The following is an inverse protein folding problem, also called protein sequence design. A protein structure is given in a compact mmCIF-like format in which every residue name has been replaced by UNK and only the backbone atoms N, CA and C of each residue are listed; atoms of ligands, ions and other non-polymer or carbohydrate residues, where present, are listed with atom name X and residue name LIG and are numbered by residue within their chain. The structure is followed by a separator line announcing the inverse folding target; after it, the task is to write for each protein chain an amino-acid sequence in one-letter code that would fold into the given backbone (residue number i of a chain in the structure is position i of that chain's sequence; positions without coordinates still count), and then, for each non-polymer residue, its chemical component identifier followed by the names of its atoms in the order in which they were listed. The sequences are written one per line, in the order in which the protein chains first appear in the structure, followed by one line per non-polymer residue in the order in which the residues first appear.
data_IF_519673717555
#
_entry.id   IF_519673717555
#
_cell.length_a   1.000
_cell.length_b   1.000
_cell.length_c   1.000
_cell.angle_alpha   90.00
_cell.angle_beta   90.00
_cell.angle_gamma   90.00
#
_symmetry.space_group_name_H-M   'P 1'
#
loop_
_entity.id
_entity.type
_entity.pdbx_description
1 polymer ?
#
# COMPACT_ATOMS: atom_id res chain seq x y z
N UNK A 1 2.75 4.89 -8.52
CA UNK A 1 3.28 5.26 -7.88
C UNK A 1 5.26 5.08 -8.05
N UNK A 2 5.93 5.68 -8.62
CA UNK A 2 7.24 5.59 -9.52
C UNK A 2 8.51 5.60 -8.57
N UNK A 3 9.70 5.52 -8.15
CA UNK A 3 10.61 5.74 -7.39
C UNK A 3 11.30 6.21 -8.19
N UNK A 4 11.98 7.74 -7.70
CA UNK A 4 13.06 8.31 -8.51
C UNK A 4 14.41 8.39 -7.85
N UNK A 5 15.42 8.36 -8.96
CA UNK A 5 16.72 8.06 -7.69
C UNK A 5 17.17 9.88 -7.72
N UNK A 6 17.30 10.25 -6.49
CA UNK A 6 17.98 11.86 -6.84
C UNK A 6 19.25 11.60 -6.86
N UNK A 7 20.13 12.88 -7.05
CA UNK A 7 21.09 12.96 -7.62
C UNK A 7 21.59 12.57 -5.55
N UNK A 8 22.94 12.56 -6.06
CA UNK A 8 23.63 12.30 -4.17
C UNK A 8 23.58 13.34 -3.49
N UNK A 9 23.48 14.76 -3.58
CA UNK A 9 23.48 15.85 -2.62
C UNK A 9 22.18 15.72 -1.94
N UNK A 10 21.47 15.83 -3.19
CA UNK A 10 19.52 15.60 -2.88
C UNK A 10 19.17 14.40 -2.04
N UNK A 11 19.88 13.22 -2.02
CA UNK A 11 19.83 12.03 -1.54
C UNK A 11 20.51 12.00 0.32
N UNK A 12 21.13 12.75 0.02
CA UNK A 12 21.82 12.55 1.55
C UNK A 12 20.84 13.64 2.18
N UNK A 13 20.83 15.10 1.86
CA UNK A 13 19.40 15.38 2.76
C UNK A 13 18.04 15.34 2.80
N UNK A 14 17.80 14.51 1.88
CA UNK A 14 16.70 13.53 2.30
C UNK A 14 16.49 12.95 3.02
N UNK A 15 18.25 11.43 3.18
CA UNK A 15 18.67 10.88 4.32
C UNK A 15 18.39 11.45 5.63
N UNK A 16 18.77 12.51 5.55
CA UNK A 16 18.64 13.44 7.04
C UNK A 16 17.77 13.61 7.97
N UNK A 17 16.81 14.39 6.49
CA UNK A 17 15.22 14.89 7.21
C UNK A 17 14.85 13.15 7.48
N UNK A 18 14.53 12.13 7.10
CA UNK A 18 14.20 11.28 7.17
C UNK A 18 14.54 10.32 8.76
N UNK A 19 16.11 10.93 9.07
CA UNK A 19 16.40 10.33 10.19
C UNK A 19 16.10 11.57 11.32
N UNK A 20 16.37 12.51 11.01
CA UNK A 20 15.30 13.75 11.87
C UNK A 20 13.61 13.62 12.17
N UNK A 21 13.23 13.00 11.55
CA UNK A 21 11.49 12.57 11.78
C UNK A 21 12.00 10.75 12.45
N UNK A 22 12.65 10.30 12.26
CA UNK A 22 12.92 8.92 12.96
C UNK A 22 13.52 9.21 14.24
N UNK A 23 13.95 10.07 15.00
CA UNK A 23 14.64 10.18 16.19
C UNK A 23 13.75 11.53 16.74
N UNK A 24 12.53 12.10 15.94
CA UNK A 24 11.58 12.85 16.80
C UNK A 24 10.71 12.63 17.80
N UNK A 25 10.59 12.94 19.12
CA UNK A 25 9.68 12.72 20.20
C UNK A 25 10.59 11.45 20.87
N UNK A 26 11.64 11.32 20.57
CA UNK A 26 12.68 10.31 21.31
C UNK A 26 13.57 9.61 20.40
N UNK A 27 14.29 8.67 21.13
CA UNK A 27 15.53 7.48 20.27
C UNK A 27 14.71 6.72 19.02
N UNK A 28 15.16 6.91 18.22
CA UNK A 28 15.34 6.04 16.69
C UNK A 28 15.18 4.30 17.01
N UNK A 29 13.76 4.01 16.78
CA UNK A 29 13.83 2.25 17.01
C UNK A 29 14.65 1.67 16.04
N UNK A 30 14.74 0.39 16.14
CA UNK A 30 15.66 -0.67 15.27
C UNK A 30 14.45 -0.71 13.96
N UNK A 31 13.34 -0.36 13.99
CA UNK A 31 12.78 -0.81 12.89
C UNK A 31 12.65 0.77 11.93
N UNK A 32 12.44 1.73 12.51
CA UNK A 32 13.00 2.94 11.87
C UNK A 32 14.25 2.52 11.33
N UNK A 33 15.58 2.58 12.16
CA UNK A 33 16.65 2.65 11.37
C UNK A 33 16.90 1.41 10.47
N UNK A 34 15.98 0.17 10.46
CA UNK A 34 16.17 -0.77 9.18
C UNK A 34 15.51 -0.21 7.57
N UNK A 35 14.33 0.40 8.18
CA UNK A 35 13.56 1.00 6.88
C UNK A 35 14.63 2.56 6.61
N UNK A 36 15.07 3.25 7.12
CA UNK A 36 16.31 4.03 6.58
C UNK A 36 17.61 3.58 5.82
N UNK A 37 18.04 2.34 6.63
CA UNK A 37 19.04 1.59 6.06
C UNK A 37 18.82 1.08 4.37
N UNK A 38 17.36 0.52 4.31
CA UNK A 38 16.78 0.09 3.44
C UNK A 38 16.64 1.46 2.28
N UNK A 39 15.85 2.01 2.34
CA UNK A 39 15.92 3.58 1.67
C UNK A 39 17.24 3.95 1.39
N UNK A 40 18.29 4.16 2.38
CA UNK A 40 19.42 4.27 1.71
C UNK A 40 20.36 3.15 0.37
N UNK A 41 20.29 2.52 0.98
CA UNK A 41 20.54 1.40 -0.20
C UNK A 41 19.91 1.23 -1.48
N UNK A 42 18.72 1.01 -1.59
CA UNK A 42 17.46 0.96 -2.62
C UNK A 42 17.41 1.93 -3.41
N UNK A 43 16.73 2.73 -2.29
CA UNK A 43 16.21 4.25 -3.28
C UNK A 43 16.95 5.35 -3.66
N UNK A 44 17.52 5.84 -2.60
CA UNK A 44 18.73 6.74 -2.55
C UNK A 44 20.29 6.22 -3.06
N UNK A 45 20.50 5.29 -2.93
CA UNK A 45 21.85 4.87 -3.32
C UNK A 45 22.79 5.20 -2.86
N UNK A 46 23.25 5.70 -1.75
CA UNK A 46 24.33 6.60 -1.40
C UNK A 46 24.92 5.70 -0.09
N UNK A 47 26.65 6.22 -0.45
CA UNK A 47 27.41 5.66 1.06
C UNK A 47 27.50 6.76 1.89
N UNK A 48 26.35 6.67 3.08
CA UNK A 48 26.63 7.84 3.84
C UNK A 48 26.72 6.64 5.64
N UNK A 49 26.77 6.60 6.30
CA UNK A 49 26.81 6.40 7.87
C UNK A 49 25.69 6.87 8.36
N UNK A 50 24.53 6.11 8.78
CA UNK A 50 23.77 7.06 9.16
C UNK A 50 23.88 7.50 10.82
N UNK A 51 24.43 6.43 11.39
CA UNK A 51 24.58 6.78 12.92
C UNK A 51 25.65 8.00 13.03
N UNK A 52 26.52 8.48 12.19
CA UNK A 52 26.93 9.68 12.53
C UNK A 52 26.06 10.80 11.53
N UNK A 53 25.27 10.68 10.69
CA UNK A 53 24.49 11.93 10.06
C UNK A 53 23.77 12.89 11.64
N UNK A 54 24.27 13.72 11.02
CA UNK A 54 23.90 15.00 12.12
C UNK A 54 22.52 15.36 11.88
N UNK A 55 21.43 15.90 12.26
CA UNK A 55 20.42 16.45 11.95
C UNK A 55 20.09 17.10 11.02
N UNK A 56 19.04 17.56 10.13
CA UNK A 56 18.75 18.74 9.41
C UNK A 56 18.14 19.50 9.74
N UNK A 57 17.83 20.85 9.47
CA UNK A 57 16.95 22.08 9.61
C UNK A 57 16.27 21.97 8.43
N UNK A 58 14.58 22.22 8.38
CA UNK A 58 14.02 22.45 7.24
C UNK A 58 14.35 23.06 6.31
N UNK A 59 14.84 24.27 6.42
CA UNK A 59 15.39 25.58 5.72
C UNK A 59 16.82 24.55 4.34
N UNK A 60 17.43 24.12 5.31
CA UNK A 60 18.67 23.36 5.02
C UNK A 60 18.12 22.10 3.62
N UNK A 61 17.06 21.43 4.59
CA UNK A 61 16.66 20.43 3.55
C UNK A 61 15.87 21.01 2.33
N UNK A 62 15.40 21.95 2.13
CA UNK A 62 14.46 23.01 1.46
C UNK A 62 15.62 23.25 -0.16
N UNK A 63 16.73 23.57 0.06
CA UNK A 63 17.88 23.90 -0.31
C UNK A 63 18.14 22.73 -1.86
N UNK A 64 17.97 21.77 -1.19
CA UNK A 64 18.16 20.27 -2.27
C UNK A 64 17.48 20.29 -2.97
N UNK A 65 16.09 20.83 -3.29
CA UNK A 65 14.74 20.54 -4.06
C UNK A 65 13.91 21.30 -4.45
N UNK A 66 14.63 21.68 -5.50
CA UNK A 66 14.43 23.31 -5.85
C UNK A 66 12.81 23.21 -6.99
N UNK A 67 12.56 22.09 -7.09
CA UNK A 67 11.19 21.82 -8.03
C UNK A 67 11.32 20.12 -8.46
N UNK A 68 9.94 19.64 -8.83
CA UNK A 68 9.58 18.24 -9.31
C UNK A 68 8.81 16.80 -8.47
N UNK A 69 8.80 16.31 -9.09
CA UNK A 69 7.81 14.42 -8.45
C UNK A 69 9.19 14.45 -7.26
N UNK A 70 10.18 14.45 -7.22
CA UNK A 70 10.53 13.88 -6.30
C UNK A 70 10.73 14.52 -4.46
N UNK A 71 10.06 15.60 -5.00
CA UNK A 71 9.41 16.05 -3.75
C UNK A 71 8.14 15.53 -3.06
N UNK A 72 7.36 15.22 -3.74
CA UNK A 72 6.39 14.25 -3.78
C UNK A 72 6.61 12.90 -2.93
N UNK A 73 7.90 12.21 -3.35
CA UNK A 73 8.06 10.99 -3.10
C UNK A 73 9.06 11.27 -1.91
N UNK A 74 9.62 12.11 -1.48
CA UNK A 74 10.28 12.34 0.20
C UNK A 74 9.00 12.45 0.74
N UNK A 75 7.86 12.92 0.75
CA UNK A 75 7.40 13.44 1.55
C UNK A 75 6.44 11.77 1.95
N UNK A 76 6.29 11.11 1.00
CA UNK A 76 5.71 9.72 0.67
C UNK A 76 6.72 8.88 1.60
N UNK A 77 8.05 9.45 1.88
CA UNK A 77 9.05 8.53 2.26
C UNK A 77 8.75 8.82 3.85
N UNK A 78 8.31 10.35 3.89
CA UNK A 78 8.24 10.62 5.63
C UNK A 78 7.74 10.24 6.15
N UNK A 79 6.03 9.80 5.24
CA UNK A 79 4.90 9.47 5.93
C UNK A 79 4.95 7.97 6.62
N UNK A 80 5.46 6.97 5.39
CA UNK A 80 6.22 6.05 5.55
C UNK A 80 7.16 5.65 6.99
N UNK A 81 7.72 6.52 7.07
CA UNK A 81 8.93 6.29 8.13
C UNK A 81 8.46 6.77 9.41
N UNK A 82 7.08 7.60 9.76
CA UNK A 82 6.14 8.09 10.69
C UNK A 82 5.46 6.80 10.85
N UNK A 83 4.74 5.96 10.17
CA UNK A 83 4.09 4.75 10.67
C UNK A 83 4.91 3.32 10.76
N UNK A 84 6.17 3.26 10.87
CA UNK A 84 7.17 1.99 10.77
C UNK A 84 6.90 1.50 12.04
N UNK A 85 6.36 1.89 12.83
CA UNK A 85 6.86 0.77 14.05
C UNK A 85 5.62 1.33 15.39
N UNK A 86 4.72 1.48 15.09
CA UNK A 86 3.49 1.94 16.11
C UNK A 86 2.62 3.09 15.23
N UNK A 87 1.76 3.75 16.18
CA UNK A 87 1.47 5.02 16.12
C UNK A 87 2.38 6.25 16.44
N UNK A 88 2.23 7.01 15.22
CA UNK A 88 3.12 8.38 15.24
C UNK A 88 2.58 9.04 16.53
N UNK A 89 4.19 9.41 16.63
CA UNK A 89 3.99 10.71 18.14
C UNK A 89 4.01 11.71 17.67
N UNK A 90 3.47 12.83 18.27
CA UNK A 90 2.62 14.46 17.52
C UNK A 90 4.46 15.17 17.37
N UNK A 91 5.20 14.57 17.87
CA UNK A 91 6.47 15.43 17.27
C UNK A 91 7.22 14.77 15.88
N UNK A 92 6.78 13.51 15.78
CA UNK A 92 7.23 12.81 14.27
C UNK A 92 6.64 13.21 13.28
N UNK A 93 5.37 13.34 13.79
CA UNK A 93 4.23 14.08 12.56
C UNK A 93 4.69 15.29 12.27
N UNK A 94 4.93 16.37 13.44
CA UNK A 94 4.94 17.85 13.28
C UNK A 94 6.10 18.30 11.89
N UNK A 95 7.31 17.19 12.99
CA UNK A 95 8.66 16.76 12.10
C UNK A 95 8.30 17.11 10.63
N UNK A 96 7.80 15.61 10.23
CA UNK A 96 7.00 15.73 8.52
C UNK A 96 6.49 16.86 8.48
N UNK A 97 5.17 17.59 8.68
CA UNK A 97 4.72 18.22 8.10
C UNK A 97 5.63 19.78 7.58
N UNK A 98 6.91 20.07 8.59
CA UNK A 98 7.42 20.68 8.84
C UNK A 98 8.79 20.72 7.68
N UNK A 99 9.11 19.64 7.27
CA UNK A 99 10.09 19.50 5.87
C UNK A 99 9.13 19.39 4.55
N UNK A 100 7.53 18.86 4.61
CA UNK A 100 6.77 19.01 3.73
C UNK A 100 6.37 20.38 3.22
N UNK A 101 6.27 20.79 4.35
CA UNK A 101 6.03 22.33 3.84
C UNK A 101 6.95 23.63 3.72
N UNK A 102 8.40 23.20 3.67
CA UNK A 102 9.64 23.79 3.60
C UNK A 102 9.43 23.71 1.90
N UNK A 103 9.07 22.34 1.46
CA UNK A 103 8.88 21.77 -0.24
C UNK A 103 7.84 22.42 -1.05
N UNK A 104 6.88 22.66 -0.29
CA UNK A 104 5.79 22.93 -1.02
C UNK A 104 4.78 21.98 -0.98
N UNK A 105 5.22 20.82 -0.65
CA UNK A 105 4.07 19.31 -0.87
C UNK A 105 3.34 19.50 0.61
N UNK A 106 1.58 19.85 0.01
CA UNK A 106 0.22 19.64 0.73
C UNK A 106 -0.24 17.88 0.24
N UNK A 107 -0.55 17.06 1.10
CA UNK A 107 -0.94 16.01 1.28
C UNK A 107 -2.11 15.70 2.08
N UNK A 108 -3.68 15.67 1.69
CA UNK A 108 -4.40 14.59 3.09
C UNK A 108 -4.01 13.44 3.68
N UNK A 109 -2.97 13.10 3.42
CA UNK A 109 -2.87 12.04 3.81
C UNK A 109 -2.13 12.01 5.37
N UNK A 110 -1.21 13.29 5.26
CA UNK A 110 -0.05 13.88 6.67
C UNK A 110 -0.81 14.51 7.62
N UNK A 111 -2.18 15.17 6.73
CA UNK A 111 -3.37 15.83 7.69
C UNK A 111 -4.19 14.13 8.56
N UNK A 112 -4.21 12.89 7.54
CA UNK A 112 -4.76 12.11 8.24
C UNK A 112 -3.56 11.30 9.32
N UNK A 113 -2.53 11.02 8.98
CA UNK A 113 -1.50 10.78 9.88
C UNK A 113 -1.73 11.78 10.89
N UNK A 114 -1.81 13.17 11.31
CA UNK A 114 -1.86 13.71 12.17
C UNK A 114 -3.08 13.45 13.28
N UNK A 115 -4.04 13.66 12.45
CA UNK A 115 -5.33 13.34 13.17
C UNK A 115 -4.99 11.77 14.04
N UNK A 116 -4.48 11.34 13.21
CA UNK A 116 -4.37 9.30 14.69
C UNK A 116 -3.18 9.58 15.38
N UNK A 117 -1.77 10.44 15.13
CA UNK A 117 -1.54 11.36 16.27
C UNK A 117 -2.08 12.00 17.26
N UNK A 118 -2.98 12.64 17.07
CA UNK A 118 -3.76 13.39 17.77
C UNK A 118 -4.89 12.47 18.12
N UNK A 119 -5.20 11.49 18.14
CA UNK A 119 -5.92 10.45 18.64
C UNK A 119 -7.32 10.43 18.18
N UNK A 120 -7.18 11.27 17.35
CA UNK A 120 -8.89 11.91 16.66
C UNK A 120 -9.57 10.60 15.47
N UNK A 121 -9.77 9.30 16.34
CA UNK A 121 -9.79 8.27 15.32
C UNK A 121 -11.17 8.38 14.87
N UNK A 122 -12.49 8.20 15.23
CA UNK A 122 -13.35 8.69 14.28
C UNK A 122 -13.00 9.56 12.58
N UNK A 123 -12.42 10.82 13.15
CA UNK A 123 -12.61 11.88 12.30
C UNK A 123 -11.51 11.42 11.14
N UNK A 124 -10.25 10.11 11.68
CA UNK A 124 -8.90 9.69 10.93
C UNK A 124 -9.83 8.78 10.24
N UNK A 125 -10.52 7.35 10.72
CA UNK A 125 -10.75 6.76 10.03
C UNK A 125 -11.62 7.03 8.65
N UNK A 126 -12.47 7.92 9.12
CA UNK A 126 -13.62 8.02 8.24
C UNK A 126 -12.61 9.39 6.84
N UNK A 127 -11.86 9.81 7.12
CA UNK A 127 -11.11 11.24 6.25
C UNK A 127 -9.99 10.25 5.70
N UNK A 128 -9.22 8.76 6.13
CA UNK A 128 -8.48 8.21 5.59
C UNK A 128 -9.52 7.07 4.74
N UNK A 129 -10.38 6.45 5.21
CA UNK A 129 -11.41 5.32 4.34
C UNK A 129 -11.76 6.43 2.88
N UNK A 130 -12.13 7.68 2.69
CA UNK A 130 -12.71 8.05 1.83
C UNK A 130 -11.86 8.19 0.86
N UNK A 131 -10.46 8.63 1.10
CA UNK A 131 -9.45 8.89 0.09
C UNK A 131 -8.37 7.79 -0.21
N UNK A 132 -8.53 6.72 0.56
CA UNK A 132 -7.93 5.08 0.24
C UNK A 132 -9.20 4.47 -1.02
N UNK A 133 -8.28 3.36 -1.38
CA UNK A 133 -9.15 2.69 -2.39
C UNK A 133 -10.54 1.84 -1.81
N UNK A 134 -10.93 1.76 -0.90
CA UNK A 134 -12.03 1.56 0.03
C UNK A 134 -13.28 2.46 -0.88
N UNK A 135 -12.80 3.94 -0.89
CA UNK A 135 -13.99 4.79 -1.64
C UNK A 135 -13.73 4.31 -3.28
N UNK A 136 -12.57 3.48 -3.94
CA UNK A 136 -13.15 3.87 -5.13
C UNK A 136 -13.59 2.72 -5.08
N UNK A 137 -13.64 1.16 -4.71
CA UNK A 137 -14.64 -0.03 -4.83
C UNK A 137 -15.77 0.45 -4.34
N UNK A 138 -16.30 1.14 -3.43
CA UNK A 138 -17.58 1.56 -3.02
C UNK A 138 -18.13 2.67 -4.26
N UNK A 139 -17.19 3.52 -4.99
CA UNK A 139 -18.15 3.82 -6.39
C UNK A 139 -18.33 3.13 -7.40
N UNK A 140 -16.76 2.27 -7.59
CA UNK A 140 -17.08 1.61 -8.90
C UNK A 140 -17.84 0.46 -8.53
N UNK A 141 -18.31 -0.13 -7.30
CA UNK A 141 -19.50 -1.10 -7.25
C UNK A 141 -21.01 -0.55 -7.50
N UNK A 142 -21.09 0.19 -6.94
CA UNK A 142 -22.30 1.89 -7.20
C UNK A 142 -22.32 1.97 -8.70
N UNK A 143 -21.36 2.40 -9.82
CA UNK A 143 -21.28 2.64 -11.07
C UNK A 143 -21.69 1.12 -11.81
N UNK A 144 -21.35 0.22 -11.66
CA UNK A 144 -21.36 -0.96 -12.18
C UNK A 144 -22.58 -1.74 -11.78
N UNK A 145 -23.26 -1.91 -10.47
CA UNK A 145 -24.48 -2.66 -9.58
C UNK A 145 -25.31 -1.85 -9.42
N UNK A 146 -25.24 -0.34 -9.67
CA UNK A 146 -26.14 0.88 -9.15
C UNK A 146 -26.54 0.36 -7.18
N UNK A 147 -27.60 1.28 -6.78
CA UNK A 147 -27.62 1.34 -5.13
C UNK A 147 -28.06 0.19 -4.38
N UNK A 148 -28.62 -0.52 -5.27
CA UNK A 148 -29.48 -2.04 -4.98
C UNK A 148 -28.13 -3.32 -4.82
N UNK A 149 -27.24 -3.13 -6.03
CA UNK A 149 -26.11 -4.36 -6.12
C UNK A 149 -24.94 -3.65 -5.21
N UNK A 150 -24.84 -2.60 -4.95
CA UNK A 150 -23.84 -2.07 -3.92
C UNK A 150 -24.54 -2.47 -2.40
N UNK A 151 -26.15 -2.48 -2.10
CA UNK A 151 -26.33 -2.78 -0.62
C UNK A 151 -26.27 -4.66 -0.71
N UNK A 152 -26.55 -5.48 -2.10
CA UNK A 152 -25.77 -6.39 -1.83
C UNK A 152 -24.77 -6.69 -1.51
N UNK A 153 -24.11 -6.25 -2.14
CA UNK A 153 -22.66 -6.58 -2.43
C UNK A 153 -21.31 -6.64 -0.67
N UNK A 154 -22.65 -5.21 -0.08
CA UNK A 154 -22.38 -5.08 1.42
C UNK A 154 -23.23 -6.47 2.52
N UNK A 155 -24.03 -6.34 1.95
CA UNK A 155 -25.04 -7.37 2.94
C UNK A 155 -24.04 -8.28 3.09
N UNK A 156 -23.79 -8.88 1.30
CA UNK A 156 -22.86 -10.57 1.07
C UNK A 156 -21.44 -10.48 1.91
N UNK A 157 -20.81 -9.53 2.18
CA UNK A 157 -19.68 -9.00 2.57
C UNK A 157 -19.19 -9.77 4.42
N UNK A 158 -20.89 -8.95 4.42
CA UNK A 158 -21.11 -8.89 6.64
C UNK A 158 -21.87 -10.21 6.14
N UNK A 159 -21.66 -10.87 5.52
CA UNK A 159 -22.10 -12.28 5.74
C UNK A 159 -23.92 -12.09 6.04
N UNK A 160 -24.27 -11.46 5.66
CA UNK A 160 -26.00 -11.29 6.13
C UNK A 160 -26.37 -12.49 4.83
N UNK A 161 -26.29 -12.39 3.69
CA UNK A 161 -26.61 -13.06 2.65
C UNK A 161 -25.73 -13.18 1.58
N UNK A 162 -26.32 -14.03 0.63
CA UNK A 162 -25.56 -14.81 -0.68
C UNK A 162 -25.98 -14.19 -2.01
N UNK A 163 -24.64 -14.17 -3.13
CA UNK A 163 -25.49 -14.23 -4.39
C UNK A 163 -25.20 -15.31 -5.44
N UNK A 164 -26.47 -16.30 -4.95
CA UNK A 164 -25.93 -17.59 -5.27
C UNK A 164 -25.18 -17.38 -7.28
N UNK A 165 -26.62 -16.42 -8.01
CA UNK A 165 -25.45 -16.42 -9.16
C UNK A 165 -24.42 -15.69 -9.56
N UNK A 166 -23.86 -14.90 -8.81
CA UNK A 166 -22.51 -14.55 -8.68
C UNK A 166 -21.87 -15.27 -8.56
N UNK A 167 -22.04 -16.03 -7.18
CA UNK A 167 -21.10 -17.10 -6.81
C UNK A 167 -20.88 -18.29 -8.08
N UNK A 168 -21.73 -18.90 -8.47
CA UNK A 168 -21.59 -19.55 -9.67
C UNK A 168 -20.52 -19.29 -10.66
N UNK A 169 -20.25 -17.67 -11.33
CA UNK A 169 -19.70 -17.35 -12.02
C UNK A 169 -18.56 -17.83 -11.75
N UNK A 170 -18.03 -17.40 -10.56
CA UNK A 170 -16.89 -17.17 -10.01
C UNK A 170 -16.43 -19.49 -9.58
N UNK A 171 -17.44 -19.92 -9.27
CA UNK A 171 -16.90 -21.44 -9.05
C UNK A 171 -16.89 -22.16 -10.07
N UNK A 172 -17.14 -21.67 -11.63
CA UNK A 172 -17.24 -22.02 -13.00
C UNK A 172 -14.98 -21.75 -13.19
N UNK A 173 -14.76 -20.69 -12.18
CA UNK A 173 -13.71 -20.79 -12.89
C UNK A 173 -12.16 -22.25 -12.69
N UNK A 174 -13.31 -22.85 -11.42
CA UNK A 174 -12.18 -24.21 -10.93
C UNK A 174 -12.41 -25.10 -12.38
N UNK A 175 -13.03 -24.90 -13.47
CA UNK A 175 -13.26 -26.06 -14.37
C UNK A 175 -12.18 -25.40 -15.49
N UNK A 176 -11.79 -24.14 -15.47
CA UNK A 176 -10.77 -23.62 -16.36
C UNK A 176 -9.57 -24.19 -16.13
N UNK A 177 -8.85 -24.05 -17.14
CA UNK A 177 -7.26 -24.99 -17.37
C UNK A 177 -6.36 -24.68 -16.16
N UNK A 178 -5.62 -25.61 -15.40
CA UNK A 178 -4.62 -25.72 -14.57
C UNK A 178 -3.31 -24.69 -15.10
N UNK A 179 -2.94 -23.89 -13.98
CA UNK A 179 -2.16 -22.45 -14.20
C UNK A 179 -3.03 -21.39 -14.90
N UNK A 180 -4.10 -21.38 -15.49
CA UNK A 180 -4.80 -20.23 -15.31
C UNK A 180 -5.20 -19.34 -14.43
N UNK A 181 -5.03 -17.97 -14.69
CA UNK A 181 -5.16 -17.05 -13.51
C UNK A 181 -6.16 -17.30 -12.78
N UNK A 182 -7.73 -17.66 -13.48
CA UNK A 182 -8.96 -17.96 -12.94
C UNK A 182 -8.91 -19.07 -11.89
N UNK A 183 -8.27 -20.30 -12.11
CA UNK A 183 -8.00 -21.27 -11.72
C UNK A 183 -6.81 -21.18 -10.76
N UNK A 184 -5.94 -20.32 -10.72
CA UNK A 184 -4.99 -19.65 -9.70
C UNK A 184 -5.88 -19.12 -8.34
N UNK A 185 -6.48 -17.66 -8.96
CA UNK A 185 -7.36 -16.90 -7.58
C UNK A 185 -7.86 -18.43 -6.96
N UNK A 186 -8.77 -19.65 -7.52
CA UNK A 186 -9.89 -19.81 -6.79
C UNK A 186 -9.12 -21.40 -5.41
N UNK A 187 -7.86 -21.18 -6.18
CA UNK A 187 -6.51 -22.44 -5.59
C UNK A 187 -5.99 -21.45 -4.20
N UNK A 188 -5.63 -20.22 -4.47
CA UNK A 188 -5.63 -19.51 -3.78
C UNK A 188 -6.62 -19.12 -2.58
N UNK A 189 -7.90 -18.95 -2.54
CA UNK A 189 -8.92 -18.53 -2.03
C UNK A 189 -9.30 -19.96 -1.09
N UNK A 190 -9.41 -21.13 -1.92
CA UNK A 190 -9.28 -22.34 -1.25
C UNK A 190 -7.73 -22.44 0.02
N UNK A 191 -7.00 -22.51 -0.35
CA UNK A 191 -5.31 -22.42 0.59
C UNK A 191 -6.16 -21.69 1.44
N UNK A 192 -6.51 -19.97 1.39
CA UNK A 192 -6.17 -19.51 2.78
C UNK A 192 -7.83 -19.37 3.03
N UNK A 193 -8.92 -20.00 3.18
CA UNK A 193 -10.21 -20.13 3.69
C UNK A 193 -11.19 -18.96 2.97
N UNK A 194 -10.58 -18.06 2.11
CA UNK A 194 -11.59 -16.96 0.95
C UNK A 194 -12.75 -17.78 0.36
N UNK A 195 -13.73 -16.57 0.70
CA UNK A 195 -15.05 -16.78 0.74
C UNK A 195 -15.07 -16.11 -0.86
N UNK A 196 -15.41 -16.91 -1.85
CA UNK A 196 -15.89 -16.62 -3.71
C UNK A 196 -16.06 -15.19 -3.79
N UNK A 197 -16.02 -14.07 -4.47
CA UNK A 197 -17.44 -13.40 -4.64
C UNK A 197 -19.23 -13.90 -5.28
N UNK A 198 -19.79 -13.68 -3.95
CA UNK A 198 -20.91 -13.78 -4.00
C UNK A 198 -21.50 -15.03 -2.86
N UNK A 199 -20.22 -15.32 -2.54
CA UNK A 199 -20.70 -16.24 -1.15
C UNK A 199 -20.64 -15.47 0.01
N UNK A 200 -21.03 -16.33 1.14
CA UNK A 200 -21.06 -15.25 2.31
C UNK A 200 -19.86 -14.90 3.05
N UNK A 201 -19.76 -13.87 3.33
CA UNK A 201 -18.67 -13.28 3.56
C UNK A 201 -17.87 -13.29 2.49
N UNK A 202 -18.25 -13.11 1.15
CA UNK A 202 -17.29 -12.88 -0.61
C UNK A 202 -16.99 -11.75 -0.25
N UNK A 203 -15.69 -11.30 -0.98
CA UNK A 203 -15.83 -9.73 -1.44
C UNK A 203 -16.23 -9.05 -2.27
N UNK A 204 -16.39 -7.68 -2.52
CA UNK A 204 -17.17 -7.13 -4.04
C UNK A 204 -16.28 -7.27 -4.90
N UNK A 205 -17.10 -7.54 -5.86
CA UNK A 205 -16.30 -7.89 -7.48
C UNK A 205 -15.34 -6.97 -7.86
N UNK A 206 -15.53 -5.39 -7.35
CA UNK A 206 -14.87 -4.13 -7.46
C UNK A 206 -13.51 -4.34 -6.50
N UNK A 207 -13.40 -5.09 -5.40
CA UNK A 207 -12.51 -5.52 -4.97
C UNK A 207 -11.25 -6.66 -5.69
N UNK A 208 -11.79 -7.13 -6.31
CA UNK A 208 -11.12 -8.78 -6.70
C UNK A 208 -9.24 -8.45 -7.61
N UNK A 209 -9.52 -6.89 -7.74
CA UNK A 209 -8.45 -6.78 -8.92
C UNK A 209 -7.29 -6.89 -7.47
N UNK A 210 -7.39 -6.59 -6.58
CA UNK A 210 -6.42 -6.64 -5.11
C UNK A 210 -5.87 -8.19 -5.11
N UNK A 211 -6.83 -9.11 -4.58
CA UNK A 211 -6.80 -10.37 -4.79
C UNK A 211 -6.05 -10.93 -6.03
N UNK A 212 -6.41 -10.42 -7.15
CA UNK A 212 -5.97 -10.88 -8.01
C UNK A 212 -4.44 -10.41 -8.27
N UNK A 213 -3.84 -8.96 -7.78
CA UNK A 213 -2.32 -8.47 -7.42
C UNK A 213 -1.79 -9.89 -6.44
N UNK A 214 -2.00 -10.47 -5.60
CA UNK A 214 -1.50 -11.49 -4.84
C UNK A 214 -1.10 -12.62 -5.60
N UNK A 215 -1.90 -13.15 -6.77
CA UNK A 215 -2.05 -14.16 -7.63
C UNK A 215 -0.85 -14.04 -8.57
N UNK A 216 -1.11 -12.53 -9.46
CA UNK A 216 0.39 -12.11 -10.40
C UNK A 216 1.06 -11.40 -9.97
N UNK A 217 1.00 -11.16 -8.48
CA UNK A 217 2.46 -10.38 -7.97
C UNK A 217 3.32 -11.55 -6.84
N UNK A 218 2.88 -12.83 -6.73
CA UNK A 218 3.43 -13.63 -6.16
C UNK A 218 3.33 -13.31 -4.78
N UNK A 219 2.29 -12.37 -4.15
CA UNK A 219 2.54 -12.16 -2.58
C UNK A 219 1.72 -12.70 -1.60
N UNK A 220 1.69 -13.65 -1.10
CA UNK A 220 1.14 -14.31 0.11
C UNK A 220 0.27 -13.08 0.81
N UNK A 221 -0.76 -13.55 2.10
CA UNK A 221 -1.79 -12.64 2.74
C UNK A 221 -1.10 -12.70 3.82
N UNK A 222 0.39 -13.27 4.24
CA UNK A 222 0.75 -12.66 5.63
C UNK A 222 1.15 -11.33 5.95
N UNK A 223 1.56 -10.74 7.01
CA UNK A 223 1.55 -9.38 7.05
C UNK A 223 3.06 -8.91 6.08
N UNK A 224 3.83 -9.84 5.97
CA UNK A 224 4.79 -9.13 4.87
C UNK A 224 4.38 -9.27 3.68
N UNK A 225 3.48 -10.30 3.40
CA UNK A 225 3.28 -10.20 1.56
C UNK A 225 1.26 -9.47 1.58
N UNK A 226 1.18 -8.91 2.39
CA UNK A 226 0.05 -7.37 2.71
C UNK A 226 0.73 -6.37 2.31
N UNK A 227 2.22 -6.14 2.76
CA UNK A 227 2.80 -4.89 2.99
C UNK A 227 3.32 -5.15 0.95
N UNK A 228 4.14 -5.73 0.54
CA UNK A 228 4.15 -6.36 -0.93
C UNK A 228 3.18 -5.84 -1.87
N UNK A 229 2.18 -6.62 -1.47
CA UNK A 229 0.84 -6.62 -2.30
C UNK A 229 0.18 -5.07 -2.93
N UNK A 230 0.32 -4.42 -1.36
CA UNK A 230 0.09 -3.00 -1.32
C UNK A 230 1.01 -2.42 -1.70
N UNK A 231 2.27 -2.54 -1.65
CA UNK A 231 3.44 -1.86 -2.73
C UNK A 231 3.31 -1.97 -3.69
N UNK A 232 3.44 -3.20 -4.49
CA UNK A 232 3.26 -3.73 -6.05
C UNK A 232 1.77 -2.57 -6.71
N UNK A 233 0.67 -2.85 -5.73
CA UNK A 233 -0.54 -2.16 -6.37
C UNK A 233 0.18 -0.67 -6.26
N UNK A 234 0.82 -0.24 -5.53
CA UNK A 234 1.08 1.73 -5.22
C UNK A 234 1.64 2.01 -6.42
N UNK A 235 2.62 0.75 -6.86
CA UNK A 235 3.62 1.11 -8.35
C UNK A 235 2.98 1.18 -9.45
N UNK A 236 1.72 1.09 -10.21
CA UNK A 236 0.79 1.46 -10.83
C UNK A 236 -0.38 2.07 -11.04
N UNK A 237 -1.09 1.97 -9.53
CA UNK A 237 -2.21 2.71 -9.10
C UNK A 237 -1.50 4.10 -9.66
N UNK A 238 -2.17 4.96 -10.59
CA UNK A 238 -2.37 6.41 -10.75
C UNK A 238 -2.99 7.40 -9.59
N UNK A 239 -4.20 6.96 -9.49
CA UNK A 239 -4.99 7.90 -8.50
C UNK A 239 -4.54 7.77 -6.95
N UNK A 240 -4.05 8.65 -5.98
CA UNK A 240 -3.86 8.23 -4.80
C UNK A 240 -3.03 7.04 -4.20
N UNK A 241 -2.10 6.46 -4.52
CA UNK A 241 -1.16 5.12 -4.51
C UNK A 241 -0.66 4.90 -3.28
N UNK A 242 -0.37 6.45 -2.45
CA UNK A 242 0.49 6.23 -1.20
C UNK A 242 -0.85 6.04 -0.42
N UNK A 243 -2.11 6.03 -0.69
CA UNK A 243 -3.26 5.49 0.69
C UNK A 243 -2.97 3.70 0.44
N UNK A 244 -2.86 3.45 -0.68
CA UNK A 244 -2.63 1.70 -0.30
C UNK A 244 -1.69 1.26 0.19
N UNK A 245 -0.68 2.14 0.25
CA UNK A 245 0.32 1.84 1.01
C UNK A 245 0.43 1.70 2.35
N UNK A 246 -0.22 3.20 3.05
CA UNK A 246 -0.25 3.44 4.16
C UNK A 246 -1.47 2.73 4.63
N UNK A 247 -2.54 1.84 4.14
CA UNK A 247 -3.71 1.15 4.49
C UNK A 247 -3.27 0.00 4.85
N UNK A 248 -2.01 -0.67 4.53
CA UNK A 248 -1.46 -1.92 4.83
C UNK A 248 -0.21 -1.52 5.64
N UNK A 249 0.66 -0.46 6.06
CA UNK A 249 0.87 -0.36 7.00
C UNK A 249 0.70 0.34 8.62
N UNK A 250 -0.62 1.17 8.46
CA UNK A 250 -1.07 0.92 9.28
C UNK A 250 -1.88 -0.04 9.94
N UNK A 251 -2.10 -0.91 9.37
CA UNK A 251 -2.49 -2.08 10.21
C UNK A 251 -1.25 -2.79 10.50
N UNK A 252 -0.01 -3.34 9.74
CA UNK A 252 0.85 -4.26 9.87
C UNK A 252 2.18 -3.52 10.75
N UNK A 253 2.34 -2.32 10.40
CA UNK A 253 3.21 -1.62 11.28
C UNK A 253 3.11 -0.58 12.60
N UNK A 254 1.66 0.28 12.27
CA UNK A 254 1.68 1.33 13.10
C UNK A 254 0.28 0.31 14.20
N UNK A 255 -0.30 -0.61 13.55
CA UNK A 255 -0.77 -1.70 15.44
C UNK A 255 -2.59 -1.21 14.55
N UNK A 256 -2.97 -0.53 13.79
CA UNK A 256 -4.22 0.54 13.88
C UNK A 256 -4.85 -0.23 12.60
N UNK A 257 -5.89 -0.89 12.88
CA UNK A 257 -7.13 -1.68 12.36
C UNK A 257 -8.15 -0.17 11.75
N UNK A 258 -7.45 -0.41 10.29
CA UNK A 258 -8.26 0.79 9.48
C UNK A 258 -9.39 0.06 8.52
N UNK A 259 -8.88 -1.41 8.28
CA UNK A 259 -10.23 -2.34 8.02
C UNK A 259 -12.22 -2.15 8.15
N UNK A 260 -12.78 -1.82 6.91
CA UNK A 260 -14.00 -1.88 7.52
C UNK A 260 -14.90 -3.46 7.56
N UNK A 261 -14.17 -4.36 7.77
CA UNK A 261 -14.92 -5.43 8.39
C UNK A 261 -14.70 -5.86 10.41
N UNK A 262 -15.00 -6.61 10.32
CA UNK A 262 -14.25 -7.11 12.02
C UNK A 262 -13.58 -7.84 12.13
N UNK A 263 -12.81 -7.81 10.90
CA UNK A 263 -11.28 -8.32 11.63
C UNK A 263 -10.29 -7.40 12.23
N UNK A 264 -9.97 -8.26 13.19
CA UNK A 264 -8.98 -7.25 14.22
C UNK A 264 -7.50 -7.18 14.28
N UNK A 265 -7.28 -8.58 13.09
CA UNK A 265 -5.88 -9.09 13.34
C UNK A 265 -5.01 -7.79 12.80
N UNK A 266 -4.35 -7.31 13.74
CA UNK A 266 -3.19 -5.94 13.34
C UNK A 266 -1.77 -6.40 13.82
N UNK A 267 -0.53 -6.16 13.69
CA UNK A 267 0.84 -6.08 14.17
C UNK A 267 1.59 -4.58 13.85
N UNK A 268 2.71 -5.00 14.95
CA UNK A 268 3.56 -4.08 14.95
C UNK A 268 5.13 -3.79 14.68
N UNK A 269 5.74 -3.09 13.66
CA UNK A 269 6.95 -2.86 13.00
C UNK A 269 6.91 -4.09 12.23
N UNK A 270 6.38 -4.91 11.65
CA UNK A 270 6.66 -5.36 10.19
C UNK A 270 7.44 -5.37 9.40
N UNK A 271 7.77 -3.59 9.35
CA UNK A 271 8.89 -3.36 8.27
C UNK A 271 10.31 -3.27 8.86
N UNK A 272 10.25 -4.20 10.54
CA UNK A 272 12.00 -4.31 11.24
C UNK A 272 12.09 -5.77 10.82
N UNK A 273 10.75 -6.67 10.14
CA UNK A 273 11.86 -8.13 9.72
C UNK A 273 12.18 -7.78 9.23
N UNK A 274 13.90 -9.05 9.02
CA UNK A 274 15.06 -9.08 8.24
C UNK A 274 14.49 -8.87 6.48
N UNK A 275 15.63 -7.72 5.71
CA UNK A 275 14.73 -7.12 4.42
C UNK A 275 13.39 -7.12 4.25
N UNK A 276 12.51 -6.45 5.10
CA UNK A 276 10.83 -6.54 4.56
C UNK A 276 10.95 -5.16 4.00
N UNK A 277 11.56 -4.17 4.23
CA UNK A 277 11.71 -2.78 3.91
C UNK A 277 12.67 -3.03 2.58
N UNK A 278 13.20 -3.66 2.19
CA UNK A 278 13.88 -4.15 0.69
C UNK A 278 12.64 -4.61 -0.24
N UNK A 279 12.27 -5.35 0.63
CA UNK A 279 11.03 -6.61 0.00
C UNK A 279 9.94 -5.95 -0.60
N UNK A 280 9.93 -4.89 0.27
CA UNK A 280 8.81 -3.52 -0.18
C UNK A 280 9.10 -2.34 -0.99
N UNK A 281 10.07 -1.90 -1.10
CA UNK A 281 10.43 -0.77 -2.19
C UNK A 281 10.89 -2.21 -3.50
N UNK A 282 11.44 -3.09 -3.51
CA UNK A 282 11.63 -3.71 -4.36
C UNK A 282 9.86 -4.35 -5.25
N UNK A 283 8.98 -4.28 -4.69
CA UNK A 283 7.46 -4.60 -5.35
C UNK A 283 6.91 -3.65 -5.55
N UNK A 284 7.37 -2.09 -4.80
CA UNK A 284 7.06 -1.01 -5.22
C UNK A 284 7.46 -1.02 -6.82
N UNK A 285 8.88 -1.31 -6.83
CA UNK A 285 9.35 -0.99 -8.01
C UNK A 285 9.33 -1.91 -8.84
N UNK A 286 8.26 -2.82 -8.93
CA UNK A 286 8.29 -3.98 -9.46
C UNK A 286 6.41 -3.65 -10.49
N UNK A 287 6.15 -3.11 -9.36
CA UNK A 287 4.67 -2.65 -9.67
C UNK A 287 4.44 -1.64 -11.03
N UNK A 288 5.68 -0.57 -10.40
CA UNK A 288 5.70 1.14 -11.68
C UNK A 288 6.44 -0.02 -12.84
N UNK A 289 6.37 -1.01 -13.40
CA UNK A 289 6.58 -1.75 -14.86
C UNK A 289 5.44 -2.50 -15.15
N UNK A 290 4.54 -2.66 -14.75
CA UNK A 290 3.24 -2.91 -14.43
C UNK A 290 2.48 -2.26 -16.10
N UNK A 291 2.58 -2.42 -16.70
CA UNK A 291 1.87 -1.08 -18.28
C UNK A 291 0.45 -0.91 -18.19
N UNK A 292 -0.27 -1.50 -17.42
CA UNK A 292 -1.74 -0.64 -17.10
C UNK A 292 -2.07 -0.54 -15.52
N UNK A 293 -2.92 0.84 -15.40
CA UNK A 293 -3.76 0.42 -13.60
C UNK A 293 -4.25 -0.64 -13.82
N UNK A 294 -4.28 -2.02 -12.86
CA UNK A 294 -5.21 -2.81 -12.58
C UNK A 294 -6.66 -2.31 -11.66
N UNK A 295 -6.01 -1.65 -10.78
CA UNK A 295 -7.04 -0.64 -10.17
C UNK A 295 -8.68 0.15 -10.72
N UNK A 296 -8.28 0.55 -11.88
CA UNK A 296 -9.24 1.37 -12.34
C UNK A 296 -10.01 0.47 -13.84
N UNK A 297 -11.23 -0.26 -13.71
CA UNK A 297 -11.46 -0.42 -14.51
C UNK A 297 -10.89 -1.76 -15.47
N UNK A 298 -10.25 -2.49 -14.40
CA UNK A 298 -9.54 -3.91 -15.17
C UNK A 298 -10.23 -4.56 -15.63
N UNK A 299 -10.57 -5.14 -16.84
CA UNK A 299 -11.04 -6.12 -17.31
C UNK A 299 -10.83 -7.83 -17.05
N UNK A 300 -10.30 -7.99 -15.69
CA UNK A 300 -9.74 -8.96 -15.62
C UNK A 300 -10.64 -10.58 -16.34
N UNK A 301 -11.58 -10.58 -16.67
CA UNK A 301 -12.19 -11.71 -17.24
C UNK A 301 -11.80 -11.96 -18.75
N UNK A 302 -11.69 -10.93 -19.19
CA UNK A 302 -10.32 -11.35 -20.77
C UNK A 302 -9.46 -11.94 -20.27
N UNK A 303 -8.88 -12.62 -19.09
CA UNK A 303 -7.61 -12.89 -19.05
C UNK A 303 -7.27 -13.91 -18.32
N UNK A 304 -8.43 -14.24 -17.57
CA UNK A 304 -9.04 -15.64 -16.66
C UNK A 304 -8.35 -17.48 -17.01
N UNK A 305 -8.90 -16.93 -18.60
CA UNK A 305 -8.58 -18.13 -19.00
C UNK A 305 -7.25 -18.29 -19.61
N UNK A 306 -6.62 -17.14 -19.53
CA UNK A 306 -5.01 -17.05 -20.20
C UNK A 306 -4.15 -17.97 -19.03
N UNK A 307 -2.95 -18.62 -19.44
CA UNK A 307 -2.04 -19.41 -18.92
C UNK A 307 -1.15 -18.05 -17.80
N UNK A 308 -1.14 -18.05 -16.22
CA UNK A 308 -0.78 -17.12 -15.51
C UNK A 308 0.81 -16.01 -16.02
N UNK A 309 1.21 -17.35 -16.51
CA UNK A 309 2.92 -16.35 -16.94
C UNK A 309 2.34 -15.59 -18.86
N UNK A 310 1.84 -15.94 -18.95
CA UNK A 310 0.93 -15.00 -20.23
C UNK A 310 0.52 -14.02 -19.57
N UNK A 311 -0.13 -13.80 -19.15
CA UNK A 311 -0.65 -12.97 -17.87
C UNK A 311 0.25 -11.83 -17.48
N UNK A 312 0.61 -12.45 -17.00
CA UNK A 312 2.18 -11.55 -16.43
C UNK A 312 2.83 -10.58 -17.73
N UNK A 313 3.39 -12.02 -18.40
CA UNK A 313 3.89 -11.74 -19.83
C UNK A 313 3.24 -9.45 -20.42
N UNK A 314 1.73 -10.00 -20.57
CA UNK A 314 0.52 -9.05 -21.49
C UNK A 314 0.95 -7.85 -20.30
N UNK A 315 0.87 -8.28 -18.85
CA UNK A 315 0.63 -6.99 -18.51
C UNK A 315 2.39 -6.21 -17.97
N UNK A 316 2.99 -7.09 -18.64
CA UNK A 316 4.68 -6.43 -17.82
C UNK A 316 4.82 -6.60 -16.71
N UNK A 317 4.66 -7.75 -15.84
CA UNK A 317 5.17 -8.12 -14.27
C UNK A 317 5.86 -9.02 -14.96
N UNK A 318 7.18 -8.40 -14.12
CA UNK A 318 8.79 -8.60 -13.72
C UNK A 318 8.30 -10.36 -13.01
N UNK A 319 9.52 -11.20 -13.45
CA UNK A 319 9.64 -12.09 -11.83
C UNK A 319 9.84 -10.89 -10.73
N UNK A 320 9.79 -12.02 -9.82
CA UNK A 320 9.57 -11.60 -8.34
C UNK A 320 11.38 -11.86 -8.05
N UNK A 321 12.14 -10.80 -7.47
CA UNK A 321 13.56 -10.78 -7.14
C UNK A 321 13.95 -11.59 -6.06
#
# INVERSE_FOLDING_TARGET
MRLLQPDPAAALLGLRAMKTVAAAGGAMSPVRRSLLDAARRVVLKIDADIDSLAPIAPTEFAAGFPQGQLREQFVDGLMVMTLADGVPSREMVAAAEDFAGVIGVSTPALADIRLLAERHMTLFKLDFLRRSQIADIMKDQLGQTGPLGLARAVLTMRGVMEDPALAARYRAWNDLPEGSLGRSLVQFYAEHGFSLPGERKGFPEAGLHHDLCHVLGDYGTDPEGEVQVAAFTAGFKEKTPIFLLLFALLIFSAGVNVRPSKEDFTTVGVLGKPGMAERMFAALERGARVNQDLTDKWDYWAYVALPLDEVRRRLNILPKA
#
